data_IF_832595317080
#
_entry.id   IF_832595317080
#
_cell.length_a   1.000
_cell.length_b   1.000
_cell.length_c   1.000
_cell.angle_alpha   90.00
_cell.angle_beta   90.00
_cell.angle_gamma   90.00
#
_symmetry.space_group_name_H-M   'P 1'
#
loop_
_entity.id
_entity.type
_entity.pdbx_description
1 polymer ?
#
# COMPACT_ATOMS: atom_id res chain seq x y z
N UNK A 1 -2.88 -12.20 -18.82
CA UNK A 1 -3.82 -10.84 -19.01
C UNK A 1 -4.50 -9.81 -17.67
N UNK A 2 -4.62 -9.09 -17.91
CA UNK A 2 -5.29 -8.56 -16.18
C UNK A 2 -6.33 -8.90 -15.89
N UNK A 3 -6.38 -9.54 -14.77
CA UNK A 3 -8.13 -9.49 -14.14
C UNK A 3 -8.88 -8.40 -14.08
N UNK A 4 -8.41 -7.37 -14.24
CA UNK A 4 -9.58 -6.02 -13.83
C UNK A 4 -10.11 -5.44 -15.36
N UNK A 5 -9.96 -6.58 -16.22
CA UNK A 5 -10.27 -5.81 -18.06
C UNK A 5 -11.90 -7.38 -17.70
N UNK A 6 -13.05 -6.51 -18.34
CA UNK A 6 -14.02 -6.63 -18.88
C UNK A 6 -13.94 -7.71 -19.79
N UNK A 7 -13.70 -9.29 -20.25
CA UNK A 7 -13.55 -9.85 -20.93
C UNK A 7 -15.01 -10.08 -22.13
N UNK A 8 -16.12 -9.15 -21.16
CA UNK A 8 -17.14 -9.53 -22.17
C UNK A 8 -17.45 -9.17 -23.20
N UNK A 9 -16.99 -7.40 -23.15
CA UNK A 9 -16.90 -6.73 -23.79
C UNK A 9 -16.06 -6.74 -25.45
N UNK A 10 -14.77 -7.59 -25.03
CA UNK A 10 -14.09 -7.85 -26.28
C UNK A 10 -14.43 -9.21 -27.26
N UNK A 11 -15.07 -10.27 -26.51
CA UNK A 11 -14.95 -11.89 -26.85
C UNK A 11 -16.32 -11.96 -27.53
N UNK A 12 -16.29 -12.02 -28.58
CA UNK A 12 -17.65 -12.73 -29.45
C UNK A 12 -18.85 -13.69 -28.88
N UNK A 13 -18.33 -14.84 -27.72
CA UNK A 13 -19.40 -15.64 -27.20
C UNK A 13 -18.09 -15.69 -25.52
N UNK A 14 -18.76 -14.90 -24.94
CA UNK A 14 -18.15 -14.96 -23.52
C UNK A 14 -18.27 -15.82 -22.52
N UNK A 15 -19.40 -16.45 -22.44
CA UNK A 15 -20.19 -17.91 -22.22
C UNK A 15 -19.24 -19.36 -22.45
N UNK A 16 -18.15 -19.54 -23.93
CA UNK A 16 -17.41 -20.12 -24.31
C UNK A 16 -16.08 -20.37 -23.39
N UNK A 17 -15.96 -18.84 -22.38
CA UNK A 17 -14.74 -18.97 -22.05
C UNK A 17 -14.43 -19.80 -20.66
N UNK A 18 -12.79 -19.59 -20.62
CA UNK A 18 -12.01 -20.34 -19.36
C UNK A 18 -11.47 -19.24 -18.70
N UNK A 19 -11.56 -18.56 -17.54
CA UNK A 19 -10.52 -17.91 -17.28
C UNK A 19 -10.18 -18.20 -15.80
N UNK A 20 -8.71 -18.21 -16.28
CA UNK A 20 -7.88 -18.18 -14.30
C UNK A 20 -7.34 -17.54 -14.14
N UNK A 21 -7.05 -17.43 -12.54
CA UNK A 21 -6.30 -16.57 -12.57
C UNK A 21 -4.57 -16.96 -11.44
N UNK A 22 -3.70 -16.90 -12.35
CA UNK A 22 -2.38 -17.39 -11.77
C UNK A 22 -2.16 -16.42 -10.87
N UNK A 23 -1.54 -16.67 -9.79
CA UNK A 23 -0.83 -15.23 -8.87
C UNK A 23 0.50 -15.78 -8.90
N UNK A 24 2.07 -14.80 -8.47
CA UNK A 24 3.22 -14.61 -9.15
C UNK A 24 3.07 -13.22 -8.69
N UNK A 25 4.82 -13.74 -8.57
CA UNK A 25 5.37 -11.93 -7.57
C UNK A 25 5.33 -12.09 -6.15
N UNK A 26 6.11 -11.97 -5.12
CA UNK A 26 6.20 -11.24 -3.81
C UNK A 26 7.10 -10.04 -3.75
N UNK A 27 6.32 -9.16 -3.47
CA UNK A 27 6.96 -7.83 -3.01
C UNK A 27 7.62 -8.17 -1.55
N UNK A 28 8.87 -7.49 -1.02
CA UNK A 28 9.18 -6.94 0.40
C UNK A 28 9.88 -5.85 0.26
N UNK A 29 9.04 -5.37 1.75
CA UNK A 29 10.04 -4.38 1.95
C UNK A 29 11.58 -3.99 2.39
N UNK A 30 12.63 -3.70 1.39
CA UNK A 30 13.72 -3.65 2.65
C UNK A 30 13.97 -2.63 3.43
N UNK A 31 13.40 -1.59 2.80
CA UNK A 31 13.94 -0.27 3.44
C UNK A 31 12.39 0.87 3.55
N UNK A 32 12.07 0.87 4.42
CA UNK A 32 10.19 1.38 4.91
C UNK A 32 10.83 3.24 5.22
N UNK A 33 11.21 3.64 5.42
CA UNK A 33 11.91 5.15 5.25
C UNK A 33 11.46 5.55 3.53
N UNK A 34 12.24 4.68 2.82
CA UNK A 34 12.45 5.21 1.21
C UNK A 34 10.87 4.95 0.77
N UNK A 35 10.37 3.74 1.13
CA UNK A 35 9.44 3.26 0.53
C UNK A 35 7.65 4.14 0.77
N UNK A 36 8.09 4.51 2.29
CA UNK A 36 7.01 6.12 2.49
C UNK A 36 7.33 7.00 1.66
N UNK A 37 8.53 7.59 1.66
CA UNK A 37 9.24 8.24 0.34
C UNK A 37 8.70 8.57 -0.75
N UNK A 38 8.24 7.59 -1.10
CA UNK A 38 7.69 7.63 -2.85
C UNK A 38 6.35 7.58 -3.01
N UNK A 39 5.11 7.51 -0.96
CA UNK A 39 4.25 7.92 -1.40
C UNK A 39 3.44 8.97 -2.14
N UNK A 40 2.61 8.74 -2.89
CA UNK A 40 2.27 9.86 -3.58
C UNK A 40 1.47 11.16 -2.53
N UNK A 41 1.94 12.48 -3.00
CA UNK A 41 1.59 13.46 -2.03
C UNK A 41 0.34 13.75 -2.28
N UNK A 42 -0.63 14.14 -0.86
CA UNK A 42 -1.87 14.95 -1.37
C UNK A 42 -1.71 16.49 -1.56
N UNK A 43 -2.82 16.98 -2.72
CA UNK A 43 -2.89 17.97 -3.13
C UNK A 43 -2.73 19.00 -1.77
N UNK A 44 -2.62 19.08 -0.26
CA UNK A 44 -2.46 20.05 0.34
C UNK A 44 -1.01 19.15 1.36
N UNK A 45 -0.73 20.33 2.14
CA UNK A 45 0.11 20.38 3.07
C UNK A 45 -0.36 19.25 4.19
N UNK A 46 0.13 17.92 4.95
CA UNK A 46 0.03 17.02 5.56
C UNK A 46 1.00 16.71 6.39
N UNK A 47 0.57 15.78 7.35
CA UNK A 47 1.55 14.99 7.92
C UNK A 47 0.89 13.85 8.66
N UNK A 48 1.91 12.11 8.96
CA UNK A 48 1.37 11.30 9.28
C UNK A 48 2.57 10.70 9.93
N UNK A 49 2.13 10.02 10.84
CA UNK A 49 2.91 8.85 11.77
C UNK A 49 2.67 7.69 11.51
N UNK A 50 3.45 7.08 11.14
CA UNK A 50 3.62 5.29 10.75
C UNK A 50 4.15 4.71 11.75
N UNK A 51 3.96 3.29 12.31
CA UNK A 51 4.60 2.69 13.32
C UNK A 51 4.72 1.69 12.26
N UNK A 52 5.81 0.36 12.54
CA UNK A 52 5.94 -0.01 11.24
C UNK A 52 7.02 -1.61 12.38
N UNK A 53 6.12 -2.71 12.59
CA UNK A 53 6.87 -3.54 12.94
C UNK A 53 7.43 -4.99 11.81
N UNK A 54 8.53 -5.28 11.87
CA UNK A 54 9.78 -5.95 11.18
C UNK A 54 10.29 -7.00 11.69
N UNK A 55 9.76 -8.46 12.07
CA UNK A 55 10.73 -9.53 12.44
C UNK A 55 12.15 -9.88 12.01
N UNK A 56 12.19 -9.83 10.51
CA UNK A 56 13.45 -9.56 9.88
C UNK A 56 14.46 -8.69 9.84
N UNK A 57 13.54 -7.57 9.74
CA UNK A 57 14.93 -6.67 9.46
C UNK A 57 14.47 -5.65 10.54
N UNK A 58 15.68 -5.08 10.85
CA UNK A 58 15.66 -4.53 12.59
C UNK A 58 15.36 -2.74 12.17
N UNK A 59 16.14 -2.18 11.23
CA UNK A 59 16.20 -1.06 10.86
C UNK A 59 14.73 -0.66 10.30
N UNK A 60 13.93 -1.66 9.68
CA UNK A 60 12.29 -1.06 9.41
C UNK A 60 11.68 -0.96 10.46
N UNK A 61 12.02 -0.94 11.98
CA UNK A 61 11.21 -1.23 12.62
C UNK A 61 11.11 0.39 13.63
N UNK A 62 10.07 0.55 14.04
CA UNK A 62 10.07 2.31 14.54
C UNK A 62 8.54 2.93 13.81
N UNK A 63 7.93 4.38 14.42
CA UNK A 63 8.01 5.40 14.11
C UNK A 63 8.39 6.23 12.94
N UNK A 64 7.31 6.44 11.85
CA UNK A 64 8.00 7.11 10.87
C UNK A 64 6.97 8.10 10.67
N UNK A 65 7.51 9.35 10.71
CA UNK A 65 7.00 10.58 10.49
C UNK A 65 6.93 11.33 8.73
N UNK A 66 5.65 10.78 8.11
CA UNK A 66 5.97 11.14 6.20
C UNK A 66 5.08 12.74 6.87
N UNK A 67 5.73 13.47 6.17
CA UNK A 67 5.61 14.66 6.13
C UNK A 67 5.29 15.65 4.76
N UNK A 68 4.26 16.37 4.00
CA UNK A 68 3.95 16.31 2.82
C UNK A 68 4.02 18.07 3.01
N UNK A 69 5.01 18.34 2.16
CA UNK A 69 5.14 19.65 2.07
C UNK A 69 5.13 20.12 0.69
N UNK A 70 4.65 21.29 -0.32
CA UNK A 70 4.71 22.05 -1.51
C UNK A 70 5.29 20.38 -2.45
N UNK A 71 3.86 19.27 -2.54
CA UNK A 71 4.12 18.26 -3.12
C UNK A 71 5.53 17.10 -3.07
N UNK A 72 6.50 17.65 -2.12
CA UNK A 72 7.59 17.03 -1.61
C UNK A 72 7.17 16.20 -0.28
N UNK A 73 7.78 14.74 -0.32
CA UNK A 73 7.67 13.89 0.76
C UNK A 73 8.71 13.83 1.58
N UNK A 74 9.04 13.65 2.56
CA UNK A 74 10.07 14.27 3.83
C UNK A 74 9.89 13.18 4.42
N UNK A 75 10.20 11.45 4.83
CA UNK A 75 10.04 10.70 5.97
C UNK A 75 11.51 10.80 6.65
N UNK A 76 11.07 10.70 8.23
CA UNK A 76 11.90 10.77 9.24
C UNK A 76 11.33 9.91 10.69
N UNK A 77 12.28 9.27 11.13
CA UNK A 77 11.85 8.50 12.37
C UNK A 77 11.76 9.36 13.28
N UNK A 78 10.63 9.02 14.61
CA UNK A 78 10.50 9.64 15.45
C UNK A 78 9.84 8.98 16.71
N UNK A 79 9.90 9.80 17.61
CA UNK A 79 9.14 9.13 18.97
C UNK A 79 7.63 9.65 19.16
N UNK A 80 6.67 10.32 18.23
CA UNK A 80 5.33 10.86 18.60
C UNK A 80 4.40 9.70 18.29
N UNK A 81 3.41 9.78 18.41
CA UNK A 81 2.17 8.38 18.83
C UNK A 81 2.17 8.33 16.96
N UNK A 82 1.73 7.25 17.15
CA UNK A 82 1.40 6.70 15.85
C UNK A 82 -0.24 7.57 15.31
N UNK A 83 -0.49 7.28 14.23
CA UNK A 83 -1.77 7.47 13.42
C UNK A 83 -2.06 6.57 12.90
N UNK A 84 -1.39 5.38 12.44
CA UNK A 84 -1.57 3.97 11.49
C UNK A 84 -0.39 3.09 12.61
N UNK A 85 -0.84 1.76 12.76
CA UNK A 85 0.11 0.90 13.19
C UNK A 85 -0.01 -0.40 12.51
N UNK A 86 1.25 -1.06 11.94
CA UNK A 86 1.27 -2.08 11.28
C UNK A 86 2.55 -3.05 10.92
N UNK A 87 2.18 -4.23 10.17
CA UNK A 87 3.42 -5.11 10.01
C UNK A 87 3.95 -4.74 8.79
N UNK A 88 4.96 -4.97 8.17
CA UNK A 88 5.96 -5.10 7.48
C UNK A 88 5.34 -5.67 6.22
N UNK A 89 4.92 -6.66 6.49
CA UNK A 89 3.57 -7.47 5.66
C UNK A 89 2.66 -6.66 5.55
N UNK A 90 1.96 -6.07 5.78
CA UNK A 90 0.62 -5.27 5.63
C UNK A 90 0.92 -4.28 4.89
N UNK A 91 1.93 -3.64 5.18
CA UNK A 91 2.69 -2.32 4.53
C UNK A 91 3.08 -2.71 3.23
N UNK A 92 3.31 -3.37 2.77
CA UNK A 92 4.10 -4.29 1.75
C UNK A 92 2.60 -4.12 0.64
N UNK A 93 2.19 -4.84 1.35
CA UNK A 93 0.14 -5.14 0.24
C UNK A 93 -0.31 -3.88 -0.12
N UNK A 94 -0.35 -2.49 0.91
CA UNK A 94 -1.00 -1.62 0.58
C UNK A 94 -0.62 -0.11 0.15
N UNK A 95 0.73 -0.13 0.55
CA UNK A 95 2.07 0.52 -0.32
C UNK A 95 1.97 0.29 -1.93
N UNK A 96 2.23 -0.77 -2.10
CA UNK A 96 2.03 -1.09 -3.61
C UNK A 96 1.10 -0.73 -4.15
N UNK A 97 -0.39 -1.14 -3.44
CA UNK A 97 -1.50 -0.86 -4.15
C UNK A 97 -2.38 -2.47 -4.26
N UNK A 98 -1.30 -3.25 -3.83
CA UNK A 98 -2.54 -4.62 -3.90
C UNK A 98 -3.80 -4.77 -3.35
N UNK A 99 -3.80 -4.31 -1.89
CA UNK A 99 -5.03 -3.50 -1.34
C UNK A 99 -5.23 -2.10 -0.91
N UNK A 100 -6.43 -2.20 -0.75
CA UNK A 100 -6.34 -0.70 0.01
C UNK A 100 -5.92 -0.33 1.51
N UNK A 101 -5.79 0.52 2.05
CA UNK A 101 -5.70 0.90 3.36
C UNK A 101 -7.22 0.56 4.26
N UNK A 102 -8.28 1.19 3.39
CA UNK A 102 -9.67 0.63 4.31
C UNK A 102 -9.78 -0.82 4.30
N UNK A 103 -9.82 -1.84 3.09
CA UNK A 103 -9.54 -3.14 3.21
C UNK A 103 -8.98 -3.86 4.07
N UNK A 104 -7.53 -3.18 4.26
CA UNK A 104 -6.25 -3.90 5.66
C UNK A 104 -7.39 -3.71 6.84
N UNK A 105 -7.78 -2.51 7.16
CA UNK A 105 -8.50 -2.08 8.34
C UNK A 105 -9.62 -3.19 8.82
N UNK A 106 -10.54 -3.47 7.52
CA UNK A 106 -11.94 -4.34 7.48
C UNK A 106 -11.16 -5.76 8.00
N UNK A 107 -9.80 -5.94 7.35
CA UNK A 107 -9.23 -7.25 7.37
C UNK A 107 -8.07 -7.44 9.18
N UNK A 108 -8.23 -5.93 10.19
CA UNK A 108 -7.64 -6.27 10.93
C UNK A 108 -6.68 -6.03 11.02
N UNK A 109 -5.82 -6.56 9.67
CA UNK A 109 -4.42 -5.96 9.56
C UNK A 109 -3.63 -5.16 10.12
N UNK A 110 -4.35 -3.66 10.17
CA UNK A 110 -3.53 -2.56 10.69
C UNK A 110 -4.78 -1.87 11.65
N UNK A 111 -4.08 -1.35 12.89
CA UNK A 111 -4.54 -0.40 13.75
C UNK A 111 -4.09 1.15 12.88
N UNK A 112 -5.74 1.94 13.10
CA UNK A 112 -5.48 3.53 12.74
C UNK A 112 -6.49 4.17 14.35
N UNK A 113 -5.08 4.56 14.52
CA UNK A 113 -5.56 5.55 15.81
C UNK A 113 -5.86 7.18 15.65
N UNK A 114 -5.50 7.89 14.04
CA UNK A 114 -5.88 9.15 13.84
C UNK A 114 -6.02 9.23 12.18
N UNK A 115 -6.54 10.61 12.15
CA UNK A 115 -6.22 10.89 10.44
C UNK A 115 -6.82 9.83 9.79
N UNK A 116 -7.79 9.27 9.84
CA UNK A 116 -8.21 7.94 8.84
C UNK A 116 -8.56 8.52 7.68
N UNK A 117 -9.20 9.40 7.05
CA UNK A 117 -9.40 9.91 6.04
C UNK A 117 -8.41 9.66 5.54
N UNK A 118 -7.46 11.13 5.51
CA UNK A 118 -6.01 11.22 5.09
C UNK A 118 -5.36 9.62 4.58
N UNK A 119 -5.26 9.16 5.99
CA UNK A 119 -4.41 7.48 5.68
C UNK A 119 -4.85 7.06 4.09
N UNK A 120 -6.50 6.71 4.22
CA UNK A 120 -7.15 6.05 3.52
C UNK A 120 -6.79 6.92 1.83
N UNK A 121 -6.59 8.25 1.71
CA UNK A 121 -6.57 8.96 0.36
C UNK A 121 -5.09 8.48 -0.19
N UNK A 122 -3.89 8.15 0.89
CA UNK A 122 -2.81 8.09 0.64
C UNK A 122 -2.24 6.92 -0.06
N UNK A 123 -3.23 5.82 0.43
CA UNK A 123 -3.13 4.47 0.13
C UNK A 123 -4.02 3.46 -0.58
N UNK A 124 -4.49 4.00 -1.51
CA UNK A 124 -5.21 3.46 -2.42
C UNK A 124 -5.22 1.77 -3.09
N UNK A 125 -6.51 1.22 -3.84
CA UNK A 125 -5.78 0.14 -4.28
C UNK A 125 -5.55 0.35 -5.54
N UNK A 126 -5.10 -0.46 -6.22
CA UNK A 126 -4.22 -0.46 -7.65
C UNK A 126 -4.04 -1.52 -8.66
N UNK A 127 -4.98 -1.29 -9.72
CA UNK A 127 -5.01 -2.09 -11.09
C UNK A 127 -3.52 -2.75 -11.21
N UNK A 128 -3.32 -3.83 -10.40
CA UNK A 128 -1.92 -4.89 -10.61
C UNK A 128 -1.82 -5.83 -11.67
N UNK A 129 -0.83 -5.58 -12.31
CA UNK A 129 -0.51 -6.93 -13.02
C UNK A 129 0.76 -7.09 -13.62
N UNK A 130 1.35 -8.39 -13.57
CA UNK A 130 2.55 -8.72 -14.30
C UNK A 130 2.07 -8.79 -15.79
N UNK A 131 3.88 -8.16 -16.54
CA UNK A 131 3.12 -9.36 -18.34
C UNK A 131 4.50 -9.93 -18.30
N UNK A 132 5.08 -9.82 -17.57
CA UNK A 132 6.26 -10.93 -17.74
C UNK A 132 6.74 -11.93 -16.63
N UNK A 133 7.37 -12.90 -16.43
CA UNK A 133 7.91 -13.84 -15.65
C UNK A 133 9.18 -13.85 -15.53
N UNK A 134 9.98 -13.22 -14.61
CA UNK A 134 11.13 -13.73 -14.91
C UNK A 134 11.59 -14.58 -14.03
#
# INVERSE_FOLDING_TARGET
>A
MPSFIDLTLIVPEPNLMRRELSTGGMNRIIDVEKVLGYTKAPCMNASVNIEVNDNSIVWNNGIFAVNFEDGSVHVKKTSAPADLSCSVQALTRFAVGYTSLCKELEYQTVDIQGKQELLFSLFPQKEMFMTEAF
#
